data_IF_341531497240
#
_entry.id   IF_341531497240
#
_cell.length_a   1.000
_cell.length_b   1.000
_cell.length_c   1.000
_cell.angle_alpha   90.00
_cell.angle_beta   90.00
_cell.angle_gamma   90.00
#
_symmetry.space_group_name_H-M   'P 1'
#
loop_
_entity.id
_entity.type
_entity.pdbx_description
1 polymer ?
#
# COMPACT_ATOMS: atom_id res chain seq x y z
N UNK A 1 4.26 -2.36 13.73
CA UNK A 1 4.73 -3.05 12.39
C UNK A 1 3.98 -3.01 11.83
N UNK A 2 3.74 -2.88 10.03
CA UNK A 2 3.69 -2.63 9.06
C UNK A 2 3.46 -3.80 8.39
N UNK A 3 3.17 -3.77 7.38
CA UNK A 3 3.46 -5.50 6.18
C UNK A 3 4.52 -5.67 5.84
N UNK A 4 5.51 -4.64 5.30
CA UNK A 4 7.11 -5.16 4.89
C UNK A 4 7.80 -5.69 6.17
N UNK A 5 7.43 -5.26 7.53
CA UNK A 5 7.98 -5.79 8.61
C UNK A 5 7.17 -7.00 8.93
N UNK A 6 6.19 -7.64 8.72
CA UNK A 6 5.98 -8.72 8.67
C UNK A 6 6.17 -9.74 7.78
N UNK A 7 6.91 -9.41 6.35
CA UNK A 7 7.93 -9.49 5.60
C UNK A 7 9.41 -9.81 6.03
N UNK A 8 10.11 -8.94 6.20
CA UNK A 8 11.33 -8.75 6.82
C UNK A 8 11.31 -9.88 7.99
N UNK A 9 10.27 -10.45 9.04
CA UNK A 9 10.16 -11.24 9.62
C UNK A 9 10.10 -12.67 9.49
N UNK A 10 9.40 -12.69 8.27
CA UNK A 10 9.07 -14.00 7.73
C UNK A 10 10.30 -14.96 7.26
N UNK A 11 11.32 -13.53 6.24
CA UNK A 11 12.39 -14.15 5.92
C UNK A 11 13.30 -13.91 7.27
N UNK A 12 13.05 -14.25 8.40
CA UNK A 12 14.70 -13.73 9.35
C UNK A 12 14.81 -13.05 9.31
N UNK A 13 14.69 -11.19 8.72
CA UNK A 13 15.03 -10.39 8.88
C UNK A 13 15.08 -9.99 9.67
N UNK A 14 16.16 -8.49 10.39
CA UNK A 14 15.83 -7.64 10.99
C UNK A 14 14.87 -6.38 10.39
N UNK A 15 14.24 -5.75 11.46
CA UNK A 15 12.95 -4.63 10.97
C UNK A 15 14.09 -3.90 9.77
N UNK A 16 13.34 -3.02 8.94
CA UNK A 16 13.77 -2.60 7.97
C UNK A 16 14.08 -1.08 8.25
N UNK A 17 15.57 -0.59 8.05
CA UNK A 17 15.28 1.20 8.42
C UNK A 17 14.92 1.85 7.32
N UNK A 18 13.82 2.94 7.69
CA UNK A 18 14.08 3.96 6.58
C UNK A 18 14.96 4.42 6.11
N UNK A 19 14.98 4.74 4.51
CA UNK A 19 16.09 4.73 3.82
C UNK A 19 16.67 6.24 3.69
N UNK A 20 16.07 7.32 3.94
CA UNK A 20 16.22 8.65 3.76
C UNK A 20 17.09 9.23 5.55
N UNK A 21 16.85 8.73 6.39
CA UNK A 21 17.38 9.40 7.65
C UNK A 21 19.09 8.82 7.38
N UNK A 22 19.12 7.60 6.74
CA UNK A 22 20.72 7.13 6.81
C UNK A 22 20.79 6.93 4.86
N UNK A 23 20.49 8.00 4.22
CA UNK A 23 20.62 7.51 2.83
C UNK A 23 22.17 7.78 2.50
N UNK A 24 22.93 8.32 3.38
CA UNK A 24 24.55 9.07 2.62
C UNK A 24 25.08 8.02 3.79
N UNK A 25 24.29 7.16 4.54
CA UNK A 25 25.91 6.41 5.60
C UNK A 25 25.62 4.83 6.17
N UNK A 26 23.92 4.73 5.94
CA UNK A 26 23.25 3.36 6.12
C UNK A 26 23.85 2.38 5.40
N UNK A 27 24.43 1.06 6.01
CA UNK A 27 24.90 0.13 5.30
C UNK A 27 23.78 -0.68 4.87
N UNK A 28 22.69 -1.11 5.36
CA UNK A 28 21.06 -1.97 4.74
C UNK A 28 21.53 -3.07 4.65
N UNK A 29 22.48 -4.04 5.29
CA UNK A 29 22.94 -5.27 5.46
C UNK A 29 21.27 -5.94 5.08
N UNK A 30 20.22 -5.90 5.66
CA UNK A 30 19.28 -7.05 5.45
C UNK A 30 18.43 -6.06 4.98
N UNK A 31 18.35 -4.65 4.15
CA UNK A 31 17.38 -4.15 3.55
C UNK A 31 17.25 -2.75 4.32
N UNK A 32 16.47 -2.06 3.23
CA UNK A 32 16.20 -0.87 3.69
C UNK A 32 14.86 -0.24 3.15
N UNK A 33 13.93 0.20 3.83
CA UNK A 33 12.41 0.89 3.36
C UNK A 33 12.35 2.50 2.84
N UNK A 34 12.20 2.48 1.63
CA UNK A 34 12.30 3.28 0.79
C UNK A 34 10.58 4.32 0.82
N UNK A 35 9.77 3.76 1.54
CA UNK A 35 8.27 4.63 1.63
C UNK A 35 8.24 5.41 2.02
N UNK A 36 7.63 6.58 1.45
CA UNK A 36 7.52 7.87 1.88
C UNK A 36 5.84 8.58 2.22
N UNK A 37 5.30 8.92 3.30
CA UNK A 37 4.43 8.91 3.73
C UNK A 37 3.96 9.67 2.54
N UNK A 38 2.47 9.49 2.72
CA UNK A 38 1.53 9.93 1.75
C UNK A 38 1.99 10.21 0.15
N UNK A 39 3.00 9.31 -0.32
CA UNK A 39 3.35 9.11 -1.78
C UNK A 39 2.45 8.98 -2.59
N UNK A 40 2.55 9.48 -3.69
CA UNK A 40 1.99 9.26 -4.66
C UNK A 40 2.79 8.38 -6.37
N UNK A 41 1.95 7.15 -6.93
CA UNK A 41 2.75 7.09 -8.30
C UNK A 41 3.43 8.07 -9.07
N UNK A 42 1.93 9.00 -9.27
CA UNK A 42 2.07 9.87 -9.95
C UNK A 42 2.71 11.53 -9.33
N UNK A 43 3.88 11.69 -10.26
CA UNK A 43 4.31 13.10 -9.78
C UNK A 43 3.16 14.63 -9.69
N UNK A 44 3.46 15.44 -8.43
CA UNK A 44 2.35 16.33 -8.32
C UNK A 44 2.13 17.34 -9.83
N UNK A 45 3.17 17.43 -10.52
CA UNK A 45 3.02 18.34 -11.43
C UNK A 45 1.77 17.64 -12.44
N UNK A 46 1.40 15.89 -12.60
CA UNK A 46 0.67 15.70 -13.39
C UNK A 46 -0.82 15.93 -13.15
N UNK A 47 -1.17 16.22 -11.85
CA UNK A 47 -2.56 16.79 -10.83
C UNK A 47 -2.77 18.32 -11.67
N UNK A 48 -1.52 18.82 -11.20
CA UNK A 48 -1.49 20.45 -11.23
C UNK A 48 -1.94 20.73 -12.73
N UNK A 49 -1.48 19.62 -13.88
CA UNK A 49 -1.81 20.33 -15.33
C UNK A 49 -2.89 19.45 -15.62
N UNK A 50 -2.85 18.95 -15.63
CA UNK A 50 -4.15 17.82 -15.94
C UNK A 50 -5.23 17.96 -15.58
N UNK A 51 -5.25 18.00 -14.24
CA UNK A 51 -7.13 18.01 -13.36
C UNK A 51 -6.98 19.58 -12.90
N UNK A 52 -5.93 20.86 -12.67
CA UNK A 52 -6.18 21.98 -11.74
C UNK A 52 -6.01 21.37 -10.38
N UNK A 53 -5.41 20.28 -9.68
CA UNK A 53 -5.29 20.27 -8.52
C UNK A 53 -3.93 19.81 -7.99
N UNK A 54 -3.91 20.85 -6.92
CA UNK A 54 -2.40 20.38 -6.29
C UNK A 54 -2.32 19.51 -4.76
N UNK A 55 -1.47 18.57 -5.00
CA UNK A 55 -1.01 17.78 -3.91
C UNK A 55 -1.02 18.23 -3.00
N UNK A 56 -0.87 17.92 -1.43
CA UNK A 56 -0.49 18.40 -0.29
C UNK A 56 0.59 17.96 0.20
N UNK A 57 1.35 16.92 -0.95
CA UNK A 57 3.16 16.73 -0.61
C UNK A 57 3.24 16.58 -1.70
N UNK A 58 4.82 16.48 -1.81
CA UNK A 58 5.97 16.68 -3.08
C UNK A 58 6.09 15.33 -3.37
N UNK A 59 6.39 14.42 -2.83
CA UNK A 59 6.84 12.82 -3.13
C UNK A 59 6.09 11.87 -3.45
N UNK A 60 6.68 11.43 -4.67
CA UNK A 60 6.25 10.40 -5.31
C UNK A 60 7.35 9.27 -5.58
N UNK A 61 6.57 8.27 -6.58
CA UNK A 61 7.36 7.49 -6.62
C UNK A 61 8.97 7.53 -6.80
N UNK A 62 8.77 8.08 -8.13
CA UNK A 62 10.27 8.53 -8.31
C UNK A 62 11.00 8.91 -7.63
N UNK A 63 10.33 10.10 -6.40
CA UNK A 63 11.59 10.27 -5.66
C UNK A 63 12.31 9.07 -5.03
N UNK A 64 10.80 8.14 -4.19
CA UNK A 64 11.42 7.01 -3.79
C UNK A 64 12.15 5.79 -5.04
N UNK A 65 12.40 5.79 -5.95
CA UNK A 65 13.60 5.05 -6.87
C UNK A 65 14.61 6.08 -6.98
N UNK A 66 14.80 7.49 -6.77
CA UNK A 66 15.92 8.19 -6.87
C UNK A 66 16.75 7.75 -5.84
N UNK A 67 15.90 7.60 -4.41
CA UNK A 67 16.53 7.35 -2.99
C UNK A 67 17.16 5.91 -3.36
N UNK A 68 16.39 4.99 -3.75
CA UNK A 68 16.44 3.59 -3.88
C UNK A 68 18.33 3.64 -4.83
N UNK A 69 17.81 3.97 -6.35
CA UNK A 69 19.29 3.91 -6.93
C UNK A 69 20.60 4.83 -6.10
N UNK A 70 20.00 5.86 -5.67
CA UNK A 70 21.41 6.55 -4.45
C UNK A 70 21.98 5.86 -3.67
N UNK A 71 21.33 4.85 -2.63
CA UNK A 71 21.39 3.94 -1.61
C UNK A 71 21.89 2.78 -2.73
N UNK A 72 21.69 2.47 -4.09
CA UNK A 72 22.33 1.36 -4.52
C UNK A 72 23.42 1.54 -5.07
N UNK A 73 23.86 2.70 -5.52
CA UNK A 73 24.90 3.15 -5.79
C UNK A 73 26.15 3.03 -4.94
N UNK A 74 25.69 3.72 -3.63
CA UNK A 74 26.75 3.43 -2.82
C UNK A 74 26.73 2.23 -1.58
N UNK A 75 25.60 0.93 -2.23
CA UNK A 75 26.03 -0.19 -1.26
C UNK A 75 26.62 -1.46 -2.51
N UNK A 76 26.07 -0.99 -3.55
CA UNK A 76 26.87 -2.39 -4.45
C UNK A 76 27.16 -1.34 -5.74
N UNK A 77 28.14 -0.53 -5.43
CA UNK A 77 28.46 0.66 -6.37
C UNK A 77 28.83 -0.69 -8.04
N UNK A 78 28.23 -0.15 -9.23
CA UNK A 78 28.59 -0.46 -10.43
C UNK A 78 27.53 -1.85 -10.80
N UNK A 79 27.35 -2.27 -12.01
CA UNK A 79 26.67 -2.98 -12.93
C UNK A 79 26.41 -4.33 -12.05
N UNK A 80 27.01 -5.01 -11.96
CA UNK A 80 27.69 -6.52 -11.80
C UNK A 80 27.07 -6.75 -9.82
N UNK A 81 27.43 -5.40 -9.63
CA UNK A 81 27.21 -5.70 -7.64
C UNK A 81 26.10 -5.37 -7.49
N UNK A 82 25.39 -4.22 -8.17
CA UNK A 82 23.73 -3.95 -7.83
C UNK A 82 22.97 -5.50 -8.35
N UNK A 83 23.47 -5.66 -9.63
CA UNK A 83 22.68 -7.17 -10.27
C UNK A 83 22.95 -8.13 -9.26
N UNK A 84 24.26 -8.31 -8.86
CA UNK A 84 24.22 -9.36 -7.82
C UNK A 84 23.42 -8.89 -6.48
N UNK A 85 23.43 -7.95 -5.92
CA UNK A 85 22.27 -7.61 -4.95
C UNK A 85 20.99 -7.87 -4.95
N UNK A 86 20.32 -7.43 -6.34
CA UNK A 86 18.80 -7.58 -6.40
C UNK A 86 18.41 -8.34 -7.03
N UNK A 87 19.42 -9.50 -7.34
CA UNK A 87 19.16 -10.96 -8.02
C UNK A 87 18.57 -11.67 -6.40
N UNK A 88 19.47 -11.37 -4.93
CA UNK A 88 18.94 -11.80 -4.04
C UNK A 88 18.01 -11.25 -3.16
N UNK A 89 17.64 -9.93 -3.81
CA UNK A 89 16.39 -8.95 -2.80
C UNK A 89 15.21 -9.75 -3.08
N UNK A 90 14.25 -9.40 -2.25
CA UNK A 90 12.96 -9.41 -2.49
C UNK A 90 12.86 -7.74 -2.64
N UNK A 91 12.10 -7.41 -4.03
CA UNK A 91 11.22 -6.11 -4.21
C UNK A 91 10.39 -5.98 -3.74
N UNK A 92 9.35 -5.13 -2.65
CA UNK A 92 8.36 -5.08 -2.14
C UNK A 92 7.74 -3.15 -3.16
N UNK A 93 7.35 -3.44 -4.27
CA UNK A 93 6.56 -2.28 -4.67
C UNK A 93 5.23 -2.22 -4.29
N UNK A 94 5.40 -1.24 -2.82
CA UNK A 94 3.93 -0.92 -1.81
C UNK A 94 2.90 -0.82 -2.02
N UNK A 95 2.22 -0.44 -1.37
CA UNK A 95 0.72 0.36 -1.78
C UNK A 95 0.36 1.64 -2.20
N UNK A 96 1.34 1.64 -3.36
CA UNK A 96 1.63 3.10 -4.36
C UNK A 96 0.58 2.99 -4.92
N UNK A 97 -0.39 4.03 -5.41
CA UNK A 97 -1.11 4.55 -6.06
C UNK A 97 -2.35 4.52 -5.79
N UNK A 98 -2.75 4.59 -3.93
CA UNK A 98 -3.89 4.76 -3.69
C UNK A 98 -3.75 6.11 -2.87
N UNK A 99 -3.20 6.59 -2.94
CA UNK A 99 -2.67 8.14 -2.65
C UNK A 99 -2.92 9.27 -3.78
N UNK A 100 -2.80 8.55 -5.02
CA UNK A 100 -3.16 9.08 -6.33
C UNK A 100 -4.56 10.15 -5.92
N UNK A 101 -5.29 9.09 -5.72
CA UNK A 101 -6.73 8.85 -5.35
C UNK A 101 -7.85 9.58 -4.18
N UNK A 102 -7.03 9.20 -3.26
CA UNK A 102 -7.36 9.17 -2.29
C UNK A 102 -7.16 11.11 -2.08
N UNK A 103 -5.99 11.38 -1.87
CA UNK A 103 -6.31 13.56 -2.31
C UNK A 103 -7.40 13.43 -2.77
N UNK A 104 -7.90 12.91 -3.60
CA UNK A 104 -8.73 13.47 -5.01
C UNK A 104 -10.33 13.86 -4.01
N UNK A 105 -10.12 12.37 -3.54
CA UNK A 105 -11.41 11.86 -2.59
C UNK A 105 -11.67 13.14 -1.45
N UNK A 106 -10.38 12.87 -0.83
CA UNK A 106 -10.67 13.50 0.68
C UNK A 106 -11.02 15.01 0.18
N UNK A 107 -10.43 15.77 -0.77
CA UNK A 107 -10.65 16.97 -1.26
C UNK A 107 -12.08 17.27 -1.61
N UNK A 108 -13.19 16.20 -1.68
CA UNK A 108 -14.20 16.09 -2.14
C UNK A 108 -14.50 16.34 -3.49
N UNK A 109 -13.46 16.29 -4.50
CA UNK A 109 -13.81 16.09 -6.03
C UNK A 109 -14.69 15.61 -6.79
N UNK A 110 -15.02 15.59 -7.46
CA UNK A 110 -16.45 14.78 -8.34
C UNK A 110 -15.29 13.33 -8.70
N UNK A 111 -16.42 12.48 -7.73
CA UNK A 111 -15.90 10.92 -7.79
C UNK A 111 -15.78 10.32 -9.17
N UNK A 112 -16.00 10.93 -9.77
CA UNK A 112 -15.95 9.88 -11.40
C UNK A 112 -14.49 10.52 -11.89
N UNK A 113 -14.08 11.84 -11.93
CA UNK A 113 -12.97 11.79 -12.28
C UNK A 113 -11.20 11.23 -11.98
N UNK A 114 -11.49 10.31 -11.06
CA UNK A 114 -10.12 9.49 -10.45
C UNK A 114 -10.11 7.79 -11.39
N UNK A 115 -11.71 7.45 -11.98
CA UNK A 115 -11.53 6.68 -13.07
C UNK A 115 -10.35 6.97 -14.24
N UNK A 116 -10.40 7.87 -15.35
CA UNK A 116 -9.89 8.54 -15.52
C UNK A 116 -8.24 8.25 -15.86
N UNK A 117 -7.92 8.44 -14.61
CA UNK A 117 -6.20 8.71 -14.52
C UNK A 117 -5.64 6.98 -14.04
N UNK A 118 -6.81 6.07 -13.47
CA UNK A 118 -6.44 4.77 -13.20
C UNK A 118 -5.11 4.09 -14.06
N UNK A 119 -5.59 4.23 -15.51
CA UNK A 119 -4.45 3.75 -16.49
C UNK A 119 -2.98 4.25 -16.51
N UNK A 120 -3.08 5.50 -15.93
CA UNK A 120 -1.52 6.61 -15.87
C UNK A 120 -1.37 5.98 -14.78
N UNK A 121 -2.10 5.97 -13.57
CA UNK A 121 -1.16 5.22 -12.33
C UNK A 121 -0.94 4.18 -12.34
N UNK A 122 -1.61 3.12 -13.12
CA UNK A 122 -0.94 1.94 -12.87
C UNK A 122 -0.26 1.76 -13.92
N UNK A 123 0.12 1.98 -15.04
CA UNK A 123 1.12 2.59 -16.36
C UNK A 123 2.37 2.78 -15.79
N UNK A 124 2.34 3.97 -14.51
CA UNK A 124 3.29 3.88 -13.66
C UNK A 124 3.76 3.70 -12.87
N UNK A 125 3.41 2.62 -11.95
CA UNK A 125 3.64 1.77 -11.06
C UNK A 125 4.54 0.35 -12.10
N UNK A 126 3.81 -0.05 -13.01
CA UNK A 126 4.53 -0.81 -14.07
C UNK A 126 5.80 -0.62 -14.31
N UNK A 127 6.17 0.88 -14.83
CA UNK A 127 7.21 1.33 -15.07
C UNK A 127 8.33 1.12 -14.58
N UNK A 128 7.57 1.74 -12.65
CA UNK A 128 8.78 1.21 -12.17
C UNK A 128 9.34 0.01 -11.65
N UNK A 129 7.82 -1.20 -11.80
CA UNK A 129 8.54 -2.57 -11.91
C UNK A 129 9.54 -2.51 -12.94
N UNK A 130 9.40 -2.31 -13.92
CA UNK A 130 10.01 -2.52 -15.06
C UNK A 130 11.65 -1.91 -14.90
N UNK A 131 11.46 -0.76 -14.05
CA UNK A 131 12.85 0.13 -14.27
C UNK A 131 13.82 -0.74 -13.11
N UNK A 132 13.32 -1.63 -11.62
CA UNK A 132 13.76 -2.25 -11.35
C UNK A 132 14.31 -3.91 -11.76
N UNK A 133 13.74 -3.90 -12.19
CA UNK A 133 13.75 -5.29 -12.79
C UNK A 133 15.29 -4.98 -14.21
N UNK A 134 15.47 -4.53 -14.81
CA UNK A 134 15.94 -3.35 -15.61
C UNK A 134 17.45 -3.10 -14.57
N UNK A 135 17.41 -2.90 -13.34
CA UNK A 135 18.41 -3.07 -12.46
C UNK A 135 19.33 -4.39 -11.85
N UNK A 136 18.51 -5.27 -12.22
CA UNK A 136 18.83 -6.27 -11.95
C UNK A 136 17.76 -7.61 -11.11
N UNK A 137 16.64 -6.28 -10.50
CA UNK A 137 15.99 -7.36 -9.73
C UNK A 137 14.99 -8.64 -9.95
N UNK A 138 14.99 -9.87 -9.68
CA UNK A 138 14.57 -11.44 -9.94
C UNK A 138 13.40 -11.60 -9.19
N UNK A 139 12.64 -10.75 -7.98
CA UNK A 139 11.98 -10.98 -7.60
C UNK A 139 11.12 -9.74 -6.82
N UNK A 140 10.06 -9.45 -7.20
CA UNK A 140 9.00 -8.19 -7.22
C UNK A 140 7.90 -8.11 -6.69
N UNK A 141 7.29 -8.05 -5.48
CA UNK A 141 5.97 -8.23 -4.64
C UNK A 141 4.81 -6.68 -5.03
N UNK A 142 3.89 -7.15 -5.93
CA UNK A 142 3.71 -5.83 -5.94
C UNK A 142 1.67 -5.56 -5.85
N UNK A 143 1.64 -5.16 -4.48
CA UNK A 143 0.03 -5.82 -3.96
C UNK A 143 -0.66 -4.41 -4.60
N UNK A 144 -2.10 -4.75 -4.15
CA UNK A 144 -3.13 -3.71 -4.83
C UNK A 144 -3.49 -2.93 -3.88
N UNK A 145 -4.62 -2.25 -3.78
CA UNK A 145 -4.94 -1.32 -2.82
C UNK A 145 -5.99 -1.62 -2.02
N UNK A 146 -6.20 -1.41 -0.70
CA UNK A 146 -7.28 -1.75 0.29
C UNK A 146 -8.23 -1.17 -0.11
N UNK A 147 -9.37 -1.82 0.62
CA UNK A 147 -11.01 -1.41 0.58
C UNK A 147 -11.44 -0.19 1.38
N UNK A 148 -10.87 1.26 0.12
CA UNK A 148 -10.92 2.23 0.61
C UNK A 148 -12.80 2.29 1.64
N UNK A 149 -13.61 2.08 1.13
CA UNK A 149 -15.00 1.83 1.10
C UNK A 149 -14.84 1.53 2.94
N UNK A 150 -14.15 1.17 3.23
CA UNK A 150 -14.13 0.33 4.54
C UNK A 150 -13.21 1.06 5.61
N UNK A 151 -12.52 2.23 5.29
CA UNK A 151 -12.01 2.68 5.97
C UNK A 151 -12.50 4.20 7.03
N UNK A 152 -12.58 3.93 8.20
CA UNK A 152 -13.39 4.88 9.28
C UNK A 152 -13.25 6.74 8.35
N UNK A 153 -12.49 6.96 8.21
CA UNK A 153 -12.23 8.58 7.40
C UNK A 153 -13.19 8.53 5.51
N UNK A 154 -13.33 7.55 5.19
CA UNK A 154 -14.00 7.85 4.25
C UNK A 154 -15.53 7.49 4.33
N UNK A 155 -16.05 6.36 5.87
CA UNK A 155 -17.36 6.29 6.02
C UNK A 155 -17.66 7.25 7.00
N UNK A 156 -17.08 8.36 7.54
CA UNK A 156 -17.42 9.39 7.99
C UNK A 156 -17.54 10.53 6.86
N UNK A 157 -16.59 10.79 6.16
CA UNK A 157 -16.12 11.95 5.05
C UNK A 157 -17.30 11.29 4.19
N UNK A 158 -17.83 10.55 4.04
CA UNK A 158 -18.73 10.44 2.24
C UNK A 158 -20.09 9.44 3.16
N UNK A 159 -20.72 9.60 4.13
CA UNK A 159 -21.83 9.10 4.82
C UNK A 159 -23.28 9.59 4.21
N UNK A 160 -23.78 8.22 3.46
CA UNK A 160 -24.94 8.38 2.75
C UNK A 160 -26.23 8.04 4.28
N UNK A 161 -27.27 8.71 3.90
CA UNK A 161 -28.36 8.27 4.36
C UNK A 161 -28.86 7.16 3.68
N UNK A 162 -28.58 7.05 2.42
CA UNK A 162 -29.35 5.53 1.45
C UNK A 162 -28.27 4.12 1.89
N UNK A 163 -29.33 3.50 1.84
CA UNK A 163 -28.57 2.06 2.88
C UNK A 163 -28.00 0.93 2.00
N UNK A 164 -28.50 1.44 0.16
CA UNK A 164 -27.95 0.79 -0.61
C UNK A 164 -26.55 1.39 -1.35
N UNK A 165 -25.99 2.54 -0.45
CA UNK A 165 -24.43 2.96 -1.20
C UNK A 165 -23.66 2.18 0.08
N UNK A 166 -24.09 1.35 1.01
CA UNK A 166 -23.54 0.08 1.97
C UNK A 166 -23.44 -0.93 1.75
N UNK A 167 -22.11 -1.95 1.56
CA UNK A 167 -22.09 -3.29 1.10
C UNK A 167 -22.67 -4.58 2.33
N UNK A 168 -22.37 -5.32 2.46
CA UNK A 168 -22.97 -6.08 3.83
C UNK A 168 -21.87 -5.98 4.43
N UNK A 169 -20.83 -5.26 4.88
CA UNK A 169 -20.04 -5.46 5.55
C UNK A 169 -20.29 -4.17 6.28
N UNK A 170 -20.94 -3.44 5.91
CA UNK A 170 -21.10 -1.56 6.13
C UNK A 170 -20.08 -0.64 5.36
N UNK A 171 -18.96 -1.31 4.41
CA UNK A 171 -18.16 -0.43 4.10
C UNK A 171 -18.87 0.23 2.88
N UNK A 172 -18.61 1.69 2.26
CA UNK A 172 -18.95 2.19 1.34
C UNK A 172 -19.07 1.85 -0.56
N UNK A 173 -19.91 0.66 -0.68
CA UNK A 173 -20.06 -0.02 -1.87
C UNK A 173 -19.04 0.83 -2.91
N UNK A 174 -19.39 1.98 -3.58
CA UNK A 174 -18.80 2.54 -4.52
C UNK A 174 -16.84 2.72 -4.42
N UNK A 175 -16.65 2.94 -3.50
CA UNK A 175 -15.17 3.27 -3.16
C UNK A 175 -14.16 1.78 -3.28
N UNK A 176 -15.43 0.80 -2.66
CA UNK A 176 -14.81 -0.59 -2.76
C UNK A 176 -14.42 -0.57 -3.94
N UNK A 177 -15.89 -0.58 -5.08
CA UNK A 177 -15.73 -0.72 -6.36
C UNK A 177 -14.37 0.10 -7.13
N UNK A 178 -13.88 0.89 -6.64
CA UNK A 178 -13.28 1.64 -6.91
C UNK A 178 -11.82 1.19 -6.81
N UNK A 179 -11.72 0.59 -5.65
CA UNK A 179 -10.71 0.15 -5.29
C UNK A 179 -10.32 -1.14 -6.39
N UNK A 180 -11.44 -2.22 -6.45
CA UNK A 180 -11.55 -3.15 -7.19
C UNK A 180 -10.94 -2.71 -8.56
N UNK A 181 -11.36 -2.09 -9.73
CA UNK A 181 -11.11 -1.57 -10.29
C UNK A 181 -9.56 -1.23 -10.73
N UNK A 182 -9.12 -0.42 -9.75
CA UNK A 182 -7.56 -0.17 -9.60
C UNK A 182 -6.90 -1.35 -10.08
N UNK A 183 -7.08 -2.30 -9.02
CA UNK A 183 -6.31 -3.63 -8.38
C UNK A 183 -6.78 -4.69 -9.90
N UNK A 184 -8.02 -4.47 -10.63
CA UNK A 184 -7.61 -5.63 -11.98
C UNK A 184 -7.19 -4.76 -12.88
N UNK A 185 -7.09 -3.51 -12.67
CA UNK A 185 -5.91 -2.97 -14.22
C UNK A 185 -4.21 -3.36 -13.76
N UNK A 186 -4.00 -3.24 -12.71
CA UNK A 186 -2.98 -3.82 -12.03
C UNK A 186 -2.55 -5.09 -12.06
N UNK A 187 -3.58 -5.95 -11.99
CA UNK A 187 -3.20 -7.63 -12.14
C UNK A 187 -3.15 -8.14 -14.04
N UNK A 188 -3.62 -6.95 -14.67
CA UNK A 188 -3.43 -7.05 -16.16
C UNK A 188 -2.16 -6.47 -16.24
N UNK A 189 -1.90 -5.28 -15.79
CA UNK A 189 0.34 -4.63 -15.78
C UNK A 189 0.95 -5.82 -15.11
N UNK A 190 0.88 -6.71 -13.97
CA UNK A 190 1.55 -7.50 -13.65
C UNK A 190 1.59 -8.46 -14.65
N UNK A 191 0.05 -9.30 -15.07
CA UNK A 191 0.41 -10.12 -16.37
C UNK A 191 1.13 -9.90 -17.52
N UNK A 192 1.13 -8.46 -17.93
CA UNK A 192 1.90 -8.04 -18.83
C UNK A 192 3.59 -8.30 -18.70
N UNK A 193 3.55 -7.22 -17.41
CA UNK A 193 4.97 -7.35 -17.27
C UNK A 193 5.60 -9.01 -16.98
N UNK A 194 5.15 -9.76 -16.35
CA UNK A 194 5.39 -11.44 -16.38
C UNK A 194 5.65 -11.91 -17.70
N UNK A 195 4.71 -11.48 -18.89
CA UNK A 195 5.06 -12.47 -19.99
C UNK A 195 6.37 -11.47 -20.76
N UNK A 196 6.99 -10.05 -20.47
CA UNK A 196 8.22 -9.73 -21.12
C UNK A 196 8.97 -9.77 -20.08
N UNK A 197 9.20 -10.51 -19.22
CA UNK A 197 10.16 -10.36 -18.11
C UNK A 197 10.36 -12.32 -17.46
N UNK A 198 10.19 -13.44 -18.64
CA UNK A 198 10.20 -14.91 -18.15
C UNK A 198 11.39 -15.20 -17.35
N UNK A 199 12.16 -14.70 -16.80
CA UNK A 199 12.79 -15.12 -15.95
C UNK A 199 13.14 -14.08 -14.28
N UNK A 200 12.05 -13.96 -14.15
CA UNK A 200 11.61 -12.32 -12.62
C UNK A 200 10.16 -13.44 -12.37
N UNK A 201 10.69 -13.52 -11.35
CA UNK A 201 9.40 -14.06 -10.54
C UNK A 201 8.45 -12.59 -9.95
N UNK A 202 7.42 -12.46 -10.54
CA UNK A 202 6.60 -11.24 -10.91
C UNK A 202 5.67 -11.99 -10.06
N UNK A 203 5.48 -11.43 -8.28
CA UNK A 203 4.10 -11.78 -7.45
C UNK A 203 3.20 -10.44 -7.29
N UNK A 204 1.84 -10.59 -7.40
CA UNK A 204 0.43 -9.72 -7.24
C UNK A 204 0.46 -10.21 -5.88
N UNK A 205 0.00 -9.02 -5.19
CA UNK A 205 -0.87 -9.65 -3.85
C UNK A 205 -1.83 -8.87 -3.73
N UNK A 206 -2.98 -9.60 -3.44
CA UNK A 206 -4.35 -9.40 -2.82
C UNK A 206 -4.95 -8.76 -1.59
N UNK A 207 -4.56 -7.41 -1.40
CA UNK A 207 -4.08 -7.29 -0.02
C UNK A 207 -5.65 -6.79 0.17
N UNK A 208 -6.37 -6.26 -0.89
CA UNK A 208 -8.00 -6.10 -0.95
C UNK A 208 -8.55 -7.26 -0.32
N UNK A 209 -8.26 -8.27 -0.73
CA UNK A 209 -9.05 -9.73 -0.20
C UNK A 209 -8.79 -10.45 0.69
N UNK A 210 -7.06 -10.03 1.04
CA UNK A 210 -6.73 -10.17 2.65
C UNK A 210 -7.55 -9.14 3.77
N UNK A 211 -7.64 -8.04 3.51
CA UNK A 211 -8.66 -7.40 4.06
C UNK A 211 -10.29 -7.88 4.24
N UNK A 212 -10.36 -8.23 3.13
CA UNK A 212 -11.82 -8.43 3.31
C UNK A 212 -11.87 -9.31 4.04
N UNK A 213 -10.69 -10.42 4.47
CA UNK A 213 -11.57 -11.55 5.46
C UNK A 213 -12.08 -11.08 7.02
N UNK A 214 -11.42 -10.07 7.42
CA UNK A 214 -12.13 -9.62 8.64
C UNK A 214 -12.61 -8.74 8.86
N UNK A 215 -13.52 -7.76 7.88
CA UNK A 215 -14.65 -7.61 7.49
C UNK A 215 -15.53 -8.30 7.16
N UNK A 216 -15.41 -9.25 6.74
CA UNK A 216 -16.76 -9.96 6.51
C UNK A 216 -16.68 -10.95 7.79
N UNK A 217 -16.16 -11.56 8.25
CA UNK A 217 -15.72 -12.31 9.73
C UNK A 217 -14.98 -11.85 11.27
N UNK A 218 -15.20 -10.80 11.32
CA UNK A 218 -14.22 -10.07 12.43
C UNK A 218 -14.57 -10.72 13.30
N UNK A 219 -15.34 -11.68 14.23
CA UNK A 219 -15.08 -12.87 15.30
C UNK A 219 -14.35 -13.46 14.75
N UNK A 220 -13.80 -13.97 13.80
CA UNK A 220 -13.01 -14.80 13.58
C UNK A 220 -11.60 -14.60 13.97
N UNK A 221 -11.20 -13.26 13.85
CA UNK A 221 -9.70 -12.67 14.19
C UNK A 221 -9.75 -11.67 15.49
N UNK A 222 -10.63 -11.96 16.11
CA UNK A 222 -10.50 -11.21 17.79
C UNK A 222 -11.09 -9.86 17.32
N UNK A 223 -11.71 -9.05 16.30
CA UNK A 223 -11.33 -7.72 16.06
C UNK A 223 -13.46 -7.21 15.99
N UNK A 224 -14.13 -6.82 17.21
CA UNK A 224 -15.10 -6.82 17.92
C UNK A 224 -16.15 -6.04 16.35
N UNK A 225 -15.43 -4.96 15.82
CA UNK A 225 -16.37 -3.75 14.60
C UNK A 225 -14.96 -3.24 14.19
N UNK A 226 -14.81 -3.85 13.07
CA UNK A 226 -13.74 -3.63 12.29
C UNK A 226 -13.68 -2.07 11.46
N UNK A 227 -14.75 -1.60 11.38
CA UNK A 227 -15.43 -0.13 10.87
C UNK A 227 -14.78 0.59 11.89
N UNK A 228 -14.55 0.64 13.05
CA UNK A 228 -14.43 1.67 13.80
C UNK A 228 -12.40 2.10 14.19
N UNK A 229 -12.02 2.76 14.18
CA UNK A 229 -10.57 3.28 14.30
C UNK A 229 -10.18 3.55 15.81
N UNK A 230 -9.05 2.82 16.87
CA UNK A 230 -8.80 2.82 17.63
C UNK A 230 -8.02 4.08 18.43
N UNK A 231 -7.46 4.70 17.59
CA UNK A 231 -6.61 6.33 18.02
C UNK A 231 -7.50 7.39 17.27
N UNK A 232 -8.40 8.13 17.94
CA UNK A 232 -8.90 8.93 17.52
C UNK A 232 -9.90 10.19 18.51
N UNK A 233 -11.33 9.99 18.57
CA UNK A 233 -12.13 11.09 19.18
C UNK A 233 -13.37 9.82 19.55
N UNK A 234 -14.35 10.94 20.37
CA UNK A 234 -15.42 10.35 20.27
C UNK A 234 -16.61 10.60 19.16
N UNK A 235 -16.69 11.17 18.00
CA UNK A 235 -17.32 11.08 16.76
C UNK A 235 -17.84 9.43 16.53
N UNK A 236 -18.28 9.60 14.95
CA UNK A 236 -18.27 8.45 14.64
C UNK A 236 -17.55 7.75 13.90
N UNK A 237 -17.55 6.39 14.29
CA UNK A 237 -16.47 5.09 13.68
C UNK A 237 -15.57 5.44 14.58
N UNK A 238 -15.52 6.45 16.19
CA UNK A 238 -14.34 7.26 16.94
C UNK A 238 -13.57 7.87 16.07
N UNK A 239 -14.19 8.64 14.96
CA UNK A 239 -13.61 9.83 14.17
C UNK A 239 -13.46 11.42 14.97
N UNK A 240 -13.34 12.46 14.58
CA UNK A 240 -13.53 13.22 14.98
C UNK A 240 -11.93 13.80 15.73
N UNK A 241 -10.75 13.58 16.34
CA UNK A 241 -9.78 14.13 16.24
C UNK A 241 -8.40 13.39 15.48
N UNK A 242 -7.51 13.65 14.81
CA UNK A 242 -6.35 13.07 14.35
C UNK A 242 -5.32 12.13 15.62
N UNK A 243 -5.18 10.99 15.40
CA UNK A 243 -4.18 10.67 16.04
C UNK A 243 -2.95 11.28 16.50
N UNK A 244 -2.92 11.88 17.71
CA UNK A 244 -1.99 12.50 17.73
C UNK A 244 -1.25 12.52 19.85
N UNK A 245 -1.16 13.33 20.53
CA UNK A 245 -0.47 12.89 21.66
C UNK A 245 -2.28 13.04 22.80
N UNK A 246 -3.21 14.22 21.92
CA UNK A 246 -4.09 14.38 22.63
C UNK A 246 -5.14 13.68 22.50
N UNK A 247 -5.07 12.51 21.12
CA UNK A 247 -6.55 11.56 20.68
C UNK A 247 -6.77 10.51 21.47
N UNK A 248 -7.69 10.17 21.66
CA UNK A 248 -8.52 8.80 22.85
C UNK A 248 -8.34 7.53 21.65
N UNK A 249 -7.44 6.80 22.68
CA UNK A 249 -6.78 4.99 22.24
C UNK A 249 -8.04 4.80 23.08
N UNK A 250 -8.74 4.33 22.13
CA UNK A 250 -9.97 3.17 22.22
C UNK A 250 -9.70 1.81 22.90
N UNK A 251 -9.46 1.57 23.94
CA UNK A 251 -9.28 0.04 24.27
C UNK A 251 -7.68 -0.48 24.00
N UNK A 252 -7.63 -1.86 23.51
CA UNK A 252 -6.53 -1.83 22.81
C UNK A 252 -6.68 -2.15 21.37
N UNK A 253 -5.20 -1.83 21.17
CA UNK A 253 -4.97 -2.16 19.48
C UNK A 253 -5.16 -3.46 18.75
N UNK A 254 -5.04 -4.26 19.55
CA UNK A 254 -5.14 -5.73 19.11
C UNK A 254 -6.44 -6.13 18.70
N UNK A 255 -7.39 -5.08 19.20
CA UNK A 255 -8.68 -5.41 18.66
C UNK A 255 -9.55 -4.88 17.71
N UNK A 256 -8.67 -4.26 17.25
CA UNK A 256 -8.77 -3.14 16.23
C UNK A 256 -8.25 -3.24 14.88
N UNK A 257 -9.03 -3.19 13.74
CA UNK A 257 -8.24 -3.27 12.49
C UNK A 257 -8.10 -1.73 11.82
N UNK A 258 -9.00 -0.65 12.23
CA UNK A 258 -8.10 0.29 11.94
C UNK A 258 -7.19 0.87 13.43
N UNK A 259 -6.00 1.23 13.31
CA UNK A 259 -5.62 2.34 13.67
C UNK A 259 -5.87 4.23 14.11
N UNK A 260 -6.24 4.22 12.53
CA UNK A 260 -6.44 5.52 12.45
C UNK A 260 -7.68 6.09 11.55
N UNK A 261 -8.10 6.97 10.77
CA UNK A 261 -8.79 7.09 10.17
C UNK A 261 -8.85 6.41 8.54
N UNK A 262 -7.70 5.99 8.46
CA UNK A 262 -7.06 5.36 6.72
C UNK A 262 -6.09 4.54 6.94
N UNK A 263 -5.05 4.60 8.19
CA UNK A 263 -4.33 3.21 8.39
C UNK A 263 -4.92 1.86 9.28
N UNK A 264 -4.19 1.07 9.21
CA UNK A 264 -4.55 -0.02 9.98
C UNK A 264 -3.59 -0.52 11.24
N UNK A 265 -4.14 -1.29 11.89
CA UNK A 265 -3.26 -1.78 13.15
C UNK A 265 -2.41 -2.70 12.63
N UNK A 266 -1.62 -2.92 13.82
CA UNK A 266 -0.52 -4.05 13.69
C UNK A 266 -1.28 -5.43 13.44
N UNK A 267 -2.34 -5.28 14.42
CA UNK A 267 -3.24 -6.74 14.04
C UNK A 267 -4.13 -7.32 12.90
N UNK A 268 -4.48 -5.75 12.04
CA UNK A 268 -5.11 -5.97 10.97
C UNK A 268 -3.69 -6.49 10.12
N UNK A 269 -2.94 -5.82 9.84
CA UNK A 269 -1.57 -5.91 9.16
C UNK A 269 -0.59 -7.46 8.70
N UNK A 270 -1.12 -8.20 10.30
CA UNK A 270 -0.21 -9.67 10.84
C UNK A 270 -1.54 -10.45 10.04
N UNK A 271 -2.73 -9.99 10.31
CA UNK A 271 -3.66 -10.94 9.04
C UNK A 271 -3.83 -10.79 8.15
N UNK A 272 -3.01 -9.79 7.31
CA UNK A 272 -3.44 -9.39 5.82
C UNK A 272 -1.81 -10.18 5.34
N UNK A 273 -0.31 -9.83 6.09
CA UNK A 273 0.93 -10.50 6.05
C UNK A 273 0.51 -12.29 5.97
N UNK A 274 -0.25 -12.55 7.18
CA UNK A 274 -0.34 -14.07 7.04
C UNK A 274 -1.08 -14.71 5.40
N UNK A 275 -2.50 -14.21 5.70
CA UNK A 275 -3.07 -14.00 3.89
C UNK A 275 -1.81 -14.48 2.97
N UNK A 276 -0.77 -13.34 2.68
CA UNK A 276 -0.02 -12.99 1.55
C UNK A 276 0.95 -14.43 1.83
N UNK A 277 1.97 -14.32 2.75
CA UNK A 277 2.58 -15.60 3.25
C UNK A 277 2.60 -17.20 3.09
N UNK A 278 0.66 -17.19 3.93
CA UNK A 278 0.55 -18.69 3.19
C UNK A 278 -0.09 -18.92 1.85
N UNK A 279 0.21 -17.82 0.79
CA UNK A 279 -0.69 -17.99 -0.49
C UNK A 279 -2.03 -17.67 -0.84
N UNK A 280 -2.72 -17.95 0.41
CA UNK A 280 -3.78 -17.52 0.24
C UNK A 280 -4.45 -16.52 -0.67
N UNK A 281 -3.66 -15.36 -0.60
CA UNK A 281 -3.85 -14.00 -1.26
C UNK A 281 -2.92 -13.53 -1.99
N UNK A 282 -1.53 -14.60 -2.89
CA UNK A 282 -0.91 -14.14 -3.74
C UNK A 282 -1.10 -15.14 -4.88
N UNK A 283 -0.76 -15.04 -6.30
CA UNK A 283 -0.86 -15.18 -8.04
C UNK A 283 0.79 -16.66 -7.81
N UNK A 284 1.43 -16.38 -6.82
CA UNK A 284 2.84 -16.92 -6.66
C UNK A 284 2.83 -17.09 -5.05
N UNK A 285 3.76 -18.30 -4.54
CA UNK A 285 4.06 -18.21 -3.27
C UNK A 285 5.11 -17.22 -3.45
N UNK A 286 4.88 -16.53 -1.93
CA UNK A 286 5.76 -15.62 -1.33
C UNK A 286 7.38 -16.12 -1.06
N UNK A 287 7.28 -17.49 0.06
CA UNK A 287 7.94 -17.81 0.63
C UNK A 287 8.67 -18.88 -0.49
N UNK A 288 9.97 -19.18 -0.43
CA UNK A 288 10.68 -19.80 -1.63
C UNK A 288 11.26 -18.83 -2.76
N UNK A 289 10.84 -17.50 -3.14
CA UNK A 289 10.84 -16.71 -4.14
C UNK A 289 12.13 -16.12 -4.01
N UNK A 290 13.19 -16.07 -3.04
CA UNK A 290 14.41 -15.03 -2.97
C UNK A 290 15.18 -15.86 -2.28
#
# INVERSE_FOLDING_TARGET
RVLVDFYAQAFDLSMLPPSMPEEGSGQFANGANFALLASTALGPDYFKTKYNFSLPVPYCLDSQLASFKKVLDRIAPGVDATKSLLAESLIVMGEIGGNDYNFWFMARNPRDTPHQYIPDVVGRIGAAVQEVINLGAKTVLVPGNFPFGCAPEYLVGFKSSNSSDYDATGCLAWFNDFSRQHNQALVQEVGRLRSQNPGVTLIYADYYGAAMQYFQNPKNYGIPDPLLQCCGGDGPYHTGMSCNKTAKVWGSPANFANWDGVHMTEKAYSIIADGVLSKRYTDAPLLNSC
#
